data_IF_918218796589
#
_entry.id   IF_918218796589
#
_cell.length_a   1.000
_cell.length_b   1.000
_cell.length_c   1.000
_cell.angle_alpha   90.00
_cell.angle_beta   90.00
_cell.angle_gamma   90.00
#
_symmetry.space_group_name_H-M   'P 1'
#
loop_
_entity.id
_entity.type
_entity.pdbx_description
1 polymer ?
#
# COMPACT_ATOMS: atom_id res chain seq x y z
N UNK A 1 3.92 9.47 -30.11
CA UNK A 1 4.24 9.29 -28.40
C UNK A 1 2.78 9.51 -27.99
N UNK A 2 2.22 8.31 -27.57
CA UNK A 2 0.89 7.82 -26.68
C UNK A 2 1.00 7.77 -25.20
N UNK A 3 1.57 8.79 -24.39
CA UNK A 3 1.74 9.30 -23.45
C UNK A 3 0.14 8.95 -22.67
N UNK A 4 0.45 7.56 -21.80
CA UNK A 4 -0.94 7.47 -20.54
C UNK A 4 -0.40 7.40 -19.65
N UNK A 5 -1.35 8.10 -18.34
CA UNK A 5 -1.00 8.57 -17.23
C UNK A 5 -1.62 7.30 -16.31
N UNK A 6 -1.40 6.37 -15.37
CA UNK A 6 -1.98 5.56 -14.85
C UNK A 6 -2.00 5.87 -13.36
N UNK A 7 -2.62 5.26 -12.61
CA UNK A 7 -2.68 5.40 -11.11
C UNK A 7 -2.96 3.47 -10.66
N UNK A 8 -1.86 3.12 -9.99
CA UNK A 8 -1.31 1.87 -9.47
C UNK A 8 -1.82 1.85 -8.29
N UNK A 9 -2.29 0.82 -7.58
CA UNK A 9 -2.40 0.29 -6.18
C UNK A 9 -1.19 -0.27 -5.52
N UNK A 10 -0.58 -0.24 -4.83
CA UNK A 10 0.28 -1.15 -4.35
C UNK A 10 0.23 -2.31 -3.04
N UNK A 11 0.73 -3.32 -2.86
CA UNK A 11 0.64 -4.10 -1.41
C UNK A 11 2.08 -4.40 -1.19
N UNK A 12 2.24 -4.17 0.30
CA UNK A 12 3.69 -4.61 0.96
C UNK A 12 4.42 -3.69 0.87
N UNK A 13 3.71 -2.48 0.38
CA UNK A 13 4.65 -0.76 0.43
C UNK A 13 4.40 -0.20 1.57
N UNK A 14 5.49 -0.60 2.78
CA UNK A 14 5.68 -0.01 4.21
C UNK A 14 6.32 0.45 4.71
N UNK A 15 7.18 0.71 3.91
CA UNK A 15 8.00 1.84 3.88
C UNK A 15 8.65 2.72 2.96
N UNK A 16 9.09 3.90 3.32
CA UNK A 16 9.74 5.01 2.53
C UNK A 16 11.17 4.03 1.60
N UNK A 17 11.88 3.77 1.94
CA UNK A 17 12.95 2.85 1.19
C UNK A 17 12.50 1.73 -0.20
N UNK A 18 10.74 1.32 0.40
CA UNK A 18 10.22 0.22 -0.17
C UNK A 18 10.08 1.44 -1.52
N UNK A 19 9.03 2.10 -1.45
CA UNK A 19 8.71 3.40 -2.76
C UNK A 19 10.02 3.79 -3.19
N UNK A 20 11.33 3.93 -2.98
CA UNK A 20 12.37 4.11 -3.58
C UNK A 20 12.87 2.92 -4.17
N UNK A 21 12.73 1.99 -3.73
CA UNK A 21 13.12 0.38 -4.89
C UNK A 21 12.13 0.61 -5.81
N UNK A 22 10.58 0.61 -5.74
CA UNK A 22 9.85 0.79 -6.73
C UNK A 22 9.99 1.24 -8.01
N UNK A 23 10.52 2.55 -7.75
CA UNK A 23 10.59 3.98 -8.58
C UNK A 23 11.97 3.77 -9.07
N UNK A 24 12.57 3.33 -8.61
CA UNK A 24 14.40 2.66 -9.42
C UNK A 24 14.02 1.60 -10.01
N UNK A 25 12.53 0.56 -9.56
CA UNK A 25 12.80 -0.69 -10.51
C UNK A 25 12.07 0.29 -11.58
N UNK A 26 10.77 1.19 -11.74
CA UNK A 26 10.13 1.49 -13.01
C UNK A 26 11.41 2.73 -13.82
N UNK A 27 12.56 3.30 -13.13
CA UNK A 27 13.12 3.78 -13.66
C UNK A 27 13.99 3.34 -15.10
N UNK A 28 12.72 2.57 -16.21
CA UNK A 28 13.87 2.04 -17.42
C UNK A 28 12.84 2.54 -18.24
N UNK A 29 13.28 2.49 -19.54
CA UNK A 29 13.24 2.99 -21.16
C UNK A 29 11.76 2.46 -21.24
N UNK A 30 10.73 3.74 -21.77
CA UNK A 30 9.17 3.72 -22.13
C UNK A 30 8.69 4.40 -20.93
N UNK A 31 9.03 4.74 -19.31
CA UNK A 31 8.59 5.32 -18.42
C UNK A 31 9.12 6.44 -18.60
N UNK A 32 8.23 7.63 -18.79
CA UNK A 32 8.58 9.49 -18.55
C UNK A 32 8.39 9.50 -17.48
N UNK A 33 7.76 9.14 -16.33
CA UNK A 33 7.34 9.95 -15.08
C UNK A 33 6.99 8.32 -13.99
N UNK A 34 7.46 8.95 -12.65
CA UNK A 34 6.76 7.81 -11.66
C UNK A 34 7.03 8.47 -10.56
N UNK A 35 5.82 8.50 -9.50
CA UNK A 35 6.09 9.52 -8.36
C UNK A 35 5.15 8.20 -7.73
N UNK A 36 5.89 7.39 -6.44
CA UNK A 36 5.22 6.47 -6.03
C UNK A 36 5.38 6.91 -4.20
N UNK A 37 4.10 6.88 -3.54
CA UNK A 37 3.68 7.03 -2.64
C UNK A 37 3.20 6.27 -2.05
N UNK A 38 3.70 5.99 -0.24
CA UNK A 38 3.96 4.89 0.35
C UNK A 38 2.55 5.03 1.29
N UNK A 39 2.39 6.18 1.98
CA UNK A 39 1.58 6.79 2.90
C UNK A 39 -0.16 6.71 2.32
N UNK A 40 -0.09 6.48 0.78
CA UNK A 40 -1.30 6.55 0.33
C UNK A 40 -1.47 5.12 -0.77
N UNK A 41 -0.14 4.62 -0.45
CA UNK A 41 0.15 2.52 -1.10
C UNK A 41 -0.18 2.83 -2.57
N UNK A 42 -0.15 4.43 -3.35
CA UNK A 42 0.14 4.66 -4.93
C UNK A 42 0.67 5.20 -5.84
N UNK A 43 1.11 4.39 -6.90
CA UNK A 43 1.85 4.83 -7.72
C UNK A 43 1.45 5.39 -8.50
N UNK A 44 1.57 7.18 -9.25
CA UNK A 44 1.04 7.44 -10.30
C UNK A 44 2.48 7.47 -10.89
N UNK A 45 2.08 6.50 -12.75
CA UNK A 45 2.84 6.97 -13.75
C UNK A 45 2.62 6.99 -14.87
N UNK A 46 3.74 7.47 -15.47
CA UNK A 46 2.93 8.04 -16.71
C UNK A 46 4.15 7.52 -18.14
N UNK A 47 3.74 6.69 -18.96
CA UNK A 47 4.18 5.78 -19.87
C UNK A 47 4.43 5.78 -21.34
N UNK A 48 4.62 5.56 -21.86
CA UNK A 48 4.58 5.23 -23.24
C UNK A 48 3.82 4.08 -23.86
N UNK A 49 2.61 4.21 -24.34
CA UNK A 49 2.07 2.50 -24.48
C UNK A 49 2.32 2.11 -25.60
N UNK A 50 3.37 2.51 -26.58
CA UNK A 50 3.49 1.85 -27.76
C UNK A 50 5.31 1.69 -27.73
N UNK A 51 5.85 1.70 -26.38
CA UNK A 51 6.85 1.00 -26.23
C UNK A 51 7.04 0.06 -24.76
N UNK A 52 5.71 0.23 -23.54
CA UNK A 52 5.55 -0.92 -22.60
C UNK A 52 4.05 -0.67 -22.68
N UNK A 53 4.04 -1.91 -22.09
CA UNK A 53 2.30 -2.56 -21.84
C UNK A 53 2.18 -2.51 -20.15
N UNK A 54 0.34 -2.41 -20.03
CA UNK A 54 0.63 -1.96 -18.41
C UNK A 54 0.74 -3.55 -17.67
N UNK A 55 0.85 -4.46 -18.28
CA UNK A 55 0.96 -5.42 -18.09
C UNK A 55 2.81 -5.90 -17.42
N UNK A 56 2.96 -5.45 -18.66
CA UNK A 56 5.34 -5.45 -18.49
C UNK A 56 5.14 -4.46 -16.93
N UNK A 57 4.52 -3.84 -17.27
CA UNK A 57 4.67 -2.44 -16.19
C UNK A 57 4.38 -3.02 -14.47
N UNK A 58 3.32 -4.32 -14.46
CA UNK A 58 2.69 -4.92 -13.08
C UNK A 58 3.38 -5.87 -13.06
N UNK A 59 4.74 -6.26 -14.29
CA UNK A 59 5.50 -7.82 -13.92
C UNK A 59 6.66 -6.85 -13.40
N UNK A 60 7.29 -5.70 -13.52
CA UNK A 60 8.33 -4.84 -12.78
C UNK A 60 7.90 -4.64 -11.77
N UNK A 61 7.12 -4.34 -11.26
CA UNK A 61 6.86 -4.15 -9.89
C UNK A 61 6.67 -5.89 -8.88
N UNK A 62 6.25 -6.87 -9.72
CA UNK A 62 6.32 -8.15 -9.00
C UNK A 62 7.61 -8.58 -8.88
N UNK A 63 8.47 -8.54 -9.73
CA UNK A 63 9.95 -8.70 -9.68
C UNK A 63 10.56 -7.68 -8.50
N UNK A 64 10.18 -6.55 -8.17
CA UNK A 64 10.39 -5.87 -7.06
C UNK A 64 10.09 -6.81 -5.92
N UNK A 65 9.18 -7.47 -5.97
CA UNK A 65 8.60 -8.04 -4.81
C UNK A 65 7.27 -7.74 -4.33
N UNK A 66 6.69 -6.52 -4.60
CA UNK A 66 5.58 -5.88 -4.46
C UNK A 66 4.52 -6.61 -5.59
N UNK A 67 2.93 -6.42 -5.23
CA UNK A 67 2.34 -6.84 -5.78
C UNK A 67 1.29 -5.33 -6.34
N UNK A 68 1.23 -5.21 -7.62
CA UNK A 68 0.69 -3.95 -7.87
C UNK A 68 -0.85 -4.42 -8.95
N UNK A 69 -2.18 -3.60 -8.64
CA UNK A 69 -3.31 -3.46 -9.24
C UNK A 69 -3.81 -2.24 -9.79
N UNK A 70 -4.11 -2.09 -11.18
CA UNK A 70 -4.59 -0.96 -11.61
C UNK A 70 -5.42 -0.29 -10.98
N UNK A 71 -5.50 1.00 -10.32
CA UNK A 71 -6.54 1.75 -9.32
C UNK A 71 -7.95 1.74 -10.08
N UNK A 72 -8.49 1.21 -9.79
CA UNK A 72 -10.26 0.84 -10.66
C UNK A 72 -10.91 1.56 -9.77
N UNK A 73 -11.97 2.57 -9.82
CA UNK A 73 -12.74 3.10 -9.18
C UNK A 73 -14.16 2.20 -8.52
N UNK A 74 -14.19 0.74 -9.06
CA UNK A 74 -15.10 -0.24 -8.56
C UNK A 74 -15.58 -0.33 -7.18
N UNK A 75 -16.78 -0.27 -7.07
CA UNK A 75 -17.43 -0.05 -5.62
C UNK A 75 -17.55 -1.54 -4.82
N UNK A 76 -16.71 -2.52 -5.69
CA UNK A 76 -16.35 -3.91 -4.76
C UNK A 76 -14.92 -4.10 -3.87
N UNK A 77 -14.27 -3.05 -3.50
CA UNK A 77 -13.31 -3.47 -2.83
C UNK A 77 -13.67 -3.44 -1.37
N UNK A 78 -14.41 -3.24 -0.94
CA UNK A 78 -15.03 -2.94 0.38
C UNK A 78 -14.32 -5.10 0.94
N UNK A 79 -15.25 -5.86 0.28
CA UNK A 79 -14.82 -7.22 -0.31
C UNK A 79 -13.34 -8.15 -0.08
N UNK A 80 -12.50 -7.04 -0.27
CA UNK A 80 -11.47 -7.31 -1.57
C UNK A 80 -10.53 -7.27 -0.07
N UNK A 81 -10.30 -5.42 0.38
CA UNK A 81 -9.71 -5.07 1.35
C UNK A 81 -9.92 -5.95 3.07
N UNK A 82 -11.25 -6.61 3.30
CA UNK A 82 -11.44 -6.81 4.51
C UNK A 82 -10.76 -8.04 4.29
N UNK A 83 -10.66 -8.94 3.48
CA UNK A 83 -9.55 -9.93 2.98
C UNK A 83 -8.51 -9.89 3.51
N UNK A 84 -7.83 -8.86 3.00
CA UNK A 84 -6.92 -8.39 2.86
C UNK A 84 -6.12 -8.34 4.50
N UNK A 85 -6.46 -7.47 5.31
CA UNK A 85 -6.41 -7.11 6.63
C UNK A 85 -6.38 -8.37 7.37
N UNK A 86 -7.65 -9.56 7.01
CA UNK A 86 -7.70 -10.18 7.81
C UNK A 86 -6.73 -11.82 7.61
N UNK A 87 -5.96 -11.81 6.20
CA UNK A 87 -4.53 -12.11 5.92
C UNK A 87 -3.49 -12.02 7.12
N UNK A 88 -3.15 -10.75 6.96
CA UNK A 88 -2.24 -10.00 7.55
C UNK A 88 -2.55 -10.49 9.24
N UNK A 89 -3.88 -10.33 9.75
CA UNK A 89 -4.33 -10.69 11.12
C UNK A 89 -3.85 -11.92 11.51
N UNK A 90 -4.17 -12.61 10.55
CA UNK A 90 -3.92 -14.52 10.78
C UNK A 90 -2.62 -14.82 10.85
N UNK A 91 -1.49 -14.08 9.80
CA UNK A 91 -0.31 -13.88 10.12
C UNK A 91 0.20 -13.33 11.40
N UNK A 92 -0.31 -12.68 11.71
CA UNK A 92 0.31 -11.93 12.89
C UNK A 92 -0.36 -12.84 14.18
N UNK A 93 -1.57 -13.42 13.97
CA UNK A 93 -2.36 -14.19 15.26
C UNK A 93 -1.17 -15.76 15.48
N UNK A 94 -0.85 -16.14 14.08
CA UNK A 94 -0.30 -17.44 14.08
C UNK A 94 1.32 -17.14 14.48
N UNK A 95 2.02 -16.39 14.49
CA UNK A 95 3.56 -15.25 14.50
C UNK A 95 3.02 -15.66 16.31
N UNK A 96 2.22 -14.99 16.73
CA UNK A 96 2.25 -14.61 18.24
C UNK A 96 2.01 -16.24 19.02
N UNK A 97 1.45 -17.43 18.68
CA UNK A 97 0.84 -18.50 19.15
C UNK A 97 1.78 -19.10 18.76
N UNK A 98 3.02 -18.64 17.76
CA UNK A 98 4.37 -19.97 17.82
C UNK A 98 5.29 -19.33 18.49
N UNK A 99 5.46 -17.97 18.62
CA UNK A 99 6.54 -16.78 19.15
C UNK A 99 6.77 -17.20 20.66
N UNK A 100 5.57 -16.64 21.29
CA UNK A 100 4.95 -17.14 22.97
C UNK A 100 6.10 -18.07 23.47
N UNK A 101 5.37 -19.19 22.76
CA UNK A 101 5.61 -20.65 23.48
C UNK A 101 7.32 -21.03 23.46
N UNK A 102 7.61 -20.46 22.33
CA UNK A 102 9.65 -20.12 22.09
C UNK A 102 10.06 -19.28 23.34
N UNK A 103 9.54 -17.94 23.15
CA UNK A 103 10.12 -17.30 24.43
C UNK A 103 9.85 -17.76 25.90
N UNK A 104 8.67 -18.48 26.56
CA UNK A 104 8.57 -19.08 27.36
C UNK A 104 9.49 -20.13 27.66
N UNK A 105 9.23 -21.40 26.56
CA UNK A 105 10.69 -22.28 26.59
C UNK A 105 12.08 -21.96 27.21
N UNK A 106 12.48 -20.75 26.06
CA UNK A 106 13.81 -20.12 26.50
C UNK A 106 14.12 -19.77 27.69
N UNK A 107 13.33 -18.93 28.43
CA UNK A 107 13.07 -18.16 29.48
C UNK A 107 13.23 -19.11 30.98
N UNK A 108 12.15 -20.03 31.23
CA UNK A 108 11.71 -21.13 32.34
C UNK A 108 12.04 -22.37 32.36
N UNK A 109 12.29 -23.14 30.98
CA UNK A 109 12.56 -24.83 30.73
C UNK A 109 13.67 -25.53 30.19
N UNK A 110 14.04 -25.29 30.93
CA UNK A 110 15.78 -26.09 30.47
C UNK A 110 15.54 -28.10 30.32
N UNK A 111 15.51 -28.86 29.44
CA UNK A 111 15.65 -29.85 29.43
C UNK A 111 16.17 -30.57 27.91
N UNK A 112 16.64 -31.88 27.64
CA UNK A 112 17.70 -32.04 26.81
C UNK A 112 17.00 -31.86 25.07
N UNK A 113 16.10 -32.06 24.82
CA UNK A 113 15.33 -31.83 23.99
C UNK A 113 14.62 -29.94 23.23
N UNK A 114 15.25 -28.95 24.34
CA UNK A 114 15.16 -28.02 24.13
C UNK A 114 15.47 -27.40 22.70
N UNK A 115 16.29 -27.59 22.30
CA UNK A 115 16.91 -26.93 20.85
C UNK A 115 16.15 -27.38 19.74
N UNK A 116 15.64 -28.56 19.22
CA UNK A 116 14.75 -29.02 18.82
C UNK A 116 13.38 -28.71 18.86
N UNK A 117 12.76 -28.76 19.85
CA UNK A 117 11.49 -27.99 19.77
C UNK A 117 11.56 -26.49 19.28
N UNK A 118 12.49 -25.98 20.29
CA UNK A 118 12.50 -24.38 19.52
C UNK A 118 12.79 -24.53 18.16
N UNK A 119 13.54 -25.00 17.74
CA UNK A 119 13.76 -25.37 16.01
C UNK A 119 12.64 -25.57 15.23
N UNK A 120 11.91 -26.13 15.84
CA UNK A 120 10.31 -27.10 15.49
C UNK A 120 9.55 -25.65 15.08
N UNK A 121 9.66 -24.72 16.15
CA UNK A 121 8.29 -23.65 16.61
C UNK A 121 9.23 -22.17 15.61
N UNK A 122 10.46 -22.41 15.97
CA UNK A 122 10.78 -21.01 15.01
C UNK A 122 10.81 -21.58 13.54
N UNK A 123 10.69 -22.68 12.92
CA UNK A 123 11.25 -22.59 11.30
C UNK A 123 9.65 -22.69 10.42
N UNK A 124 8.48 -23.05 10.69
CA UNK A 124 7.26 -22.12 10.64
C UNK A 124 7.66 -20.23 10.98
N UNK A 125 7.52 -19.45 11.73
CA UNK A 125 7.68 -18.17 12.08
C UNK A 125 8.74 -18.19 11.23
N UNK A 126 9.79 -18.20 10.99
CA UNK A 126 10.99 -18.08 9.82
C UNK A 126 10.34 -18.11 8.49
N UNK A 127 9.99 -19.01 8.21
CA UNK A 127 10.14 -19.75 6.84
C UNK A 127 8.47 -19.30 5.76
N UNK A 128 7.16 -19.12 7.28
CA UNK A 128 5.69 -18.76 6.58
C UNK A 128 5.64 -17.44 6.82
N UNK A 129 6.21 -16.92 8.08
CA UNK A 129 5.46 -15.61 8.11
C UNK A 129 6.60 -14.56 7.91
N UNK A 130 8.16 -14.98 8.05
CA UNK A 130 8.89 -14.85 7.13
C UNK A 130 8.94 -14.19 5.63
N UNK A 131 7.99 -15.03 5.17
CA UNK A 131 8.17 -15.60 3.95
C UNK A 131 7.96 -13.60 2.76
N UNK A 132 6.92 -12.92 3.10
CA UNK A 132 6.90 -11.27 2.27
C UNK A 132 8.65 -10.49 2.86
N UNK A 133 9.12 -10.94 4.05
CA UNK A 133 10.18 -10.20 4.17
C UNK A 133 11.11 -10.81 2.67
N UNK A 134 11.60 -11.79 3.10
CA UNK A 134 12.31 -12.44 1.99
C UNK A 134 12.07 -11.95 0.81
N UNK A 135 10.69 -11.96 0.22
CA UNK A 135 10.33 -11.44 -1.54
C UNK A 135 11.08 -9.90 -1.34
N UNK A 136 10.55 -9.08 -0.56
CA UNK A 136 10.64 -7.95 -0.39
C UNK A 136 12.37 -7.47 -0.92
N UNK A 137 13.00 -8.01 0.34
CA UNK A 137 14.51 -8.22 0.89
C UNK A 137 15.17 -8.32 -1.01
N UNK A 138 14.68 -9.36 -0.98
CA UNK A 138 15.22 -9.90 -2.56
C UNK A 138 14.61 -8.77 -4.08
N UNK A 139 14.17 -8.58 -3.72
CA UNK A 139 13.86 -7.34 -4.73
C UNK A 139 14.58 -6.34 -4.98
N UNK A 140 14.40 -5.67 -3.30
CA UNK A 140 15.44 -4.42 -2.72
C UNK A 140 16.66 -4.64 -3.12
N UNK A 141 17.40 -6.05 -3.00
CA UNK A 141 18.73 -6.23 -3.39
C UNK A 141 18.99 -6.06 -4.73
N UNK A 142 17.97 -6.30 -5.92
CA UNK A 142 17.71 -6.60 -6.94
C UNK A 142 18.14 -5.38 -7.85
N UNK A 143 17.14 -4.21 -6.91
CA UNK A 143 17.40 -2.83 -7.44
C UNK A 143 18.83 -1.70 -6.89
N UNK A 144 19.43 -2.77 -6.69
CA UNK A 144 20.76 -2.13 -5.65
C UNK A 144 20.25 -0.84 -4.79
N UNK A 145 19.52 -1.33 -4.00
CA UNK A 145 18.60 -0.84 -2.43
C UNK A 145 18.91 -1.35 -1.15
N UNK A 146 18.96 -0.73 -0.41
CA UNK A 146 18.76 -1.40 1.23
C UNK A 146 17.73 -0.81 1.72
N UNK A 147 16.87 -1.70 2.05
CA UNK A 147 15.13 -1.70 2.81
C UNK A 147 15.61 -2.11 4.21
N UNK A 148 14.78 -1.81 5.31
CA UNK A 148 15.10 -2.00 6.35
C UNK A 148 14.65 -3.95 6.36
N UNK A 149 13.21 -4.05 5.18
CA UNK A 149 12.89 -5.56 4.74
C UNK A 149 14.40 -6.29 4.64
N UNK A 150 15.20 -5.95 4.48
CA UNK A 150 16.82 -6.60 3.89
C UNK A 150 17.89 -6.53 5.40
N UNK A 151 17.63 -5.45 6.12
CA UNK A 151 18.29 -5.57 7.55
C UNK A 151 17.54 -7.28 8.11
N UNK A 152 16.17 -7.07 8.17
CA UNK A 152 15.18 -8.04 9.19
C UNK A 152 15.90 -9.12 8.61
N UNK A 153 15.75 -9.34 7.50
CA UNK A 153 16.09 -10.84 6.61
C UNK A 153 17.39 -11.14 7.03
N UNK A 154 18.18 -10.74 6.86
CA UNK A 154 19.93 -10.81 7.20
C UNK A 154 20.32 -10.94 8.77
N UNK A 155 19.64 -10.36 9.70
CA UNK A 155 19.42 -10.30 11.23
C UNK A 155 19.08 -11.65 11.28
N UNK A 156 17.62 -12.09 11.24
CA UNK A 156 16.85 -13.00 11.61
C UNK A 156 17.31 -14.54 10.70
N UNK A 157 17.62 -14.49 9.68
CA UNK A 157 17.86 -15.46 8.87
C UNK A 157 19.63 -16.12 9.07
N UNK A 158 20.54 -14.79 9.80
CA UNK A 158 21.60 -15.32 10.28
C UNK A 158 21.40 -15.75 12.08
N UNK A 159 20.51 -15.45 12.87
CA UNK A 159 20.31 -15.83 14.37
C UNK A 159 19.63 -17.03 13.78
N UNK A 160 19.15 -17.44 13.17
CA UNK A 160 18.29 -18.99 12.71
C UNK A 160 18.98 -19.86 12.52
N UNK A 161 19.96 -19.35 11.28
CA UNK A 161 20.89 -20.64 10.85
C UNK A 161 22.35 -20.67 11.51
N UNK A 162 22.55 -19.73 12.96
CA UNK A 162 23.49 -19.80 13.54
C UNK A 162 23.02 -20.85 15.17
N UNK A 163 21.15 -20.65 15.19
CA UNK A 163 20.90 -21.66 15.86
C UNK A 163 20.91 -22.79 15.31
N UNK A 164 20.19 -23.16 14.24
CA UNK A 164 20.16 -24.67 13.38
C UNK A 164 21.57 -25.31 13.41
N UNK A 165 22.72 -24.44 13.45
CA UNK A 165 24.06 -24.78 13.22
C UNK A 165 24.62 -25.83 15.05
N UNK A 166 23.92 -24.98 16.02
CA UNK A 166 24.24 -25.01 17.17
C UNK A 166 23.10 -25.81 18.01
N UNK A 167 22.50 -26.55 17.42
CA UNK A 167 21.14 -27.75 17.51
C UNK A 167 21.70 -28.90 16.66
N UNK A 168 22.49 -28.87 15.95
CA UNK A 168 22.59 -30.36 14.89
C UNK A 168 24.64 -30.54 14.68
N UNK A 169 24.79 -29.85 14.91
CA UNK A 169 26.51 -30.02 14.27
C UNK A 169 27.32 -29.22 15.77
N UNK A 170 27.01 -28.50 16.01
CA UNK A 170 27.87 -27.58 17.37
C UNK A 170 27.29 -27.24 18.34
N UNK A 171 28.18 -27.17 19.60
CA UNK A 171 27.71 -27.15 21.19
C UNK A 171 27.62 -25.73 21.31
N UNK A 172 26.38 -24.55 21.48
CA UNK A 172 26.87 -23.16 21.57
C UNK A 172 24.83 -22.73 21.87
N UNK A 173 24.64 -21.31 22.37
CA UNK A 173 23.80 -20.72 22.22
C UNK A 173 22.62 -20.59 21.45
N UNK A 174 21.57 -20.79 21.56
CA UNK A 174 20.25 -20.65 20.46
C UNK A 174 19.66 -19.58 20.74
N UNK A 175 19.69 -18.99 19.39
CA UNK A 175 18.92 -17.52 18.82
C UNK A 175 18.03 -17.54 18.65
N UNK A 176 16.71 -18.74 18.65
CA UNK A 176 15.30 -18.76 17.87
C UNK A 176 14.93 -18.18 18.18
N UNK A 177 14.25 -17.55 19.55
CA UNK A 177 13.92 -16.44 20.16
C UNK A 177 13.95 -15.19 19.45
N UNK A 178 15.08 -14.85 19.35
CA UNK A 178 15.85 -13.75 18.37
C UNK A 178 15.07 -12.92 17.08
N UNK A 179 15.15 -14.27 16.40
CA UNK A 179 14.72 -14.05 15.41
C UNK A 179 13.22 -14.46 15.27
N UNK A 180 12.61 -15.62 15.83
CA UNK A 180 11.02 -15.02 15.76
C UNK A 180 10.65 -13.97 16.38
N UNK A 181 10.72 -13.28 17.49
CA UNK A 181 10.55 -12.12 17.98
C UNK A 181 10.59 -11.10 16.70
N UNK A 182 12.14 -10.84 16.32
CA UNK A 182 11.47 -9.73 15.30
C UNK A 182 11.08 -10.47 14.16
N UNK A 183 10.51 -11.29 13.80
CA UNK A 183 10.04 -11.16 12.86
C UNK A 183 8.44 -11.28 13.11
N UNK A 184 7.77 -11.63 14.30
CA UNK A 184 6.41 -10.94 15.00
C UNK A 184 6.22 -10.09 15.37
N UNK A 185 6.76 -9.27 15.69
CA UNK A 185 7.19 -7.36 15.95
C UNK A 185 6.79 -6.81 14.84
N UNK A 186 7.76 -7.40 13.55
CA UNK A 186 7.88 -6.30 12.36
C UNK A 186 6.82 -6.70 11.77
N UNK A 187 5.89 -8.41 11.88
CA UNK A 187 4.15 -8.36 11.39
C UNK A 187 3.85 -7.48 12.30
N UNK A 188 3.73 -7.09 13.54
CA UNK A 188 2.41 -6.28 14.28
C UNK A 188 2.92 -4.78 13.80
N UNK A 189 4.08 -4.79 13.67
CA UNK A 189 3.93 -3.03 13.25
C UNK A 189 3.90 -2.84 11.68
N UNK A 190 3.34 -3.75 10.62
CA UNK A 190 3.42 -3.57 9.70
C UNK A 190 1.48 -3.57 9.53
N UNK A 191 0.93 -4.69 10.68
CA UNK A 191 -0.71 -4.56 10.71
C UNK A 191 -1.33 -3.03 11.22
N UNK A 192 -0.36 -2.17 12.31
CA UNK A 192 -0.84 -1.36 12.97
C UNK A 192 -0.65 -0.43 11.68
N UNK A 193 0.01 -0.18 10.85
CA UNK A 193 0.36 0.52 9.76
C UNK A 193 -0.80 0.56 8.89
N UNK A 194 -0.85 -0.76 8.64
CA UNK A 194 -1.72 -1.00 7.75
C UNK A 194 -3.29 -0.43 7.87
N UNK A 195 -3.76 -1.11 9.42
CA UNK A 195 -4.94 -0.28 10.10
C UNK A 195 -5.04 1.37 9.96
N UNK A 196 -3.65 1.67 9.99
CA UNK A 196 -3.79 3.49 10.54
C UNK A 196 -4.01 4.39 8.65
N UNK A 197 -3.46 3.61 7.86
CA UNK A 197 -3.69 4.72 6.41
C UNK A 197 -4.74 4.12 5.64
N UNK A 198 -5.47 3.33 5.77
CA UNK A 198 -7.06 2.74 5.69
C UNK A 198 -7.60 3.87 5.66
N UNK A 199 -7.91 4.72 6.90
CA UNK A 199 -8.52 5.76 7.33
C UNK A 199 -8.14 6.87 6.23
N UNK A 200 -7.15 7.12 5.86
CA UNK A 200 -6.62 8.44 4.79
C UNK A 200 -7.71 8.31 3.34
N UNK A 201 -7.97 7.03 3.06
CA UNK A 201 -8.88 6.88 1.57
C UNK A 201 -10.35 6.74 2.07
N UNK A 202 -10.72 6.61 3.24
CA UNK A 202 -11.89 6.48 3.24
C UNK A 202 -13.23 7.44 3.38
N UNK A 203 -12.08 8.87 3.89
CA UNK A 203 -12.26 10.09 3.08
C UNK A 203 -13.27 10.55 2.04
N UNK A 204 -12.39 9.81 0.73
CA UNK A 204 -12.02 10.45 -0.44
C UNK A 204 -13.66 9.39 -1.60
N UNK A 205 -13.42 8.40 -0.38
CA UNK A 205 -14.47 7.30 -1.20
C UNK A 205 -15.67 7.89 -0.35
N UNK A 206 -16.08 8.24 0.69
CA UNK A 206 -17.62 9.10 1.20
C UNK A 206 -17.83 10.45 0.19
N UNK A 207 -16.94 10.88 -0.30
CA UNK A 207 -17.20 11.71 -1.84
C UNK A 207 -17.93 10.84 -2.87
N UNK A 208 -16.90 9.78 -2.97
CA UNK A 208 -17.44 9.15 -4.41
C UNK A 208 -19.10 8.46 -4.19
N UNK A 209 -19.35 7.59 -2.85
CA UNK A 209 -20.48 7.80 -2.58
C UNK A 209 -21.32 8.87 -2.54
N UNK A 210 -21.60 9.89 -3.42
CA UNK A 210 -22.61 10.88 -3.25
C UNK A 210 -22.90 11.02 -4.68
N UNK A 211 -22.02 10.03 -5.63
CA UNK A 211 -23.04 10.09 -7.22
C UNK A 211 -24.03 9.21 -7.26
N UNK A 212 -25.16 9.11 -7.89
CA UNK A 212 -26.17 7.76 -7.89
C UNK A 212 -26.20 7.09 -9.17
N UNK A 213 -25.90 5.43 -8.61
CA UNK A 213 -25.59 4.62 -9.26
C UNK A 213 -26.36 4.56 -10.57
N UNK A 214 -27.63 4.68 -10.32
CA UNK A 214 -28.25 5.32 -11.45
C UNK A 214 -29.00 6.60 -12.46
N UNK A 215 -28.94 6.84 -13.45
CA UNK A 215 -30.01 7.55 -13.87
C UNK A 215 -30.88 7.01 -14.97
N UNK A 216 -31.70 8.33 -15.18
CA UNK A 216 -32.82 7.77 -15.91
C UNK A 216 -33.03 8.88 -17.16
N UNK A 217 -33.01 8.08 -18.42
CA UNK A 217 -31.99 8.42 -19.75
C UNK A 217 -33.73 8.22 -20.30
N UNK A 218 -33.95 9.55 -21.10
CA UNK A 218 -35.13 9.40 -22.59
C UNK A 218 -34.48 8.90 -23.65
N UNK A 219 -34.85 7.45 -24.45
CA UNK A 219 -34.31 7.03 -25.49
C UNK A 219 -35.84 6.66 -25.87
N UNK A 220 -35.77 6.93 -27.17
CA UNK A 220 -37.37 7.27 -28.23
C UNK A 220 -38.60 7.78 -27.82
N UNK A 221 -38.52 8.59 -26.81
CA UNK A 221 -39.84 9.03 -26.09
C UNK A 221 -40.31 8.34 -24.79
N UNK A 222 -39.72 7.26 -23.95
CA UNK A 222 -39.04 6.37 -22.72
C UNK A 222 -38.49 6.37 -22.04
N UNK A 223 -38.38 6.42 -20.95
CA UNK A 223 -38.11 6.84 -19.68
C UNK A 223 -37.37 5.17 -19.42
N UNK A 224 -35.76 5.06 -19.21
CA UNK A 224 -35.26 3.60 -19.25
C UNK A 224 -34.28 4.29 -17.96
N UNK A 225 -34.33 3.47 -16.84
CA UNK A 225 -33.18 3.22 -15.88
C UNK A 225 -32.33 2.21 -16.81
N UNK A 226 -30.70 3.47 -16.25
CA UNK A 226 -29.24 2.60 -16.84
C UNK A 226 -28.51 3.02 -15.88
N UNK A 227 -28.23 1.96 -15.48
CA UNK A 227 -26.47 2.46 -15.02
C UNK A 227 -25.84 3.85 -15.26
N UNK A 228 -25.25 5.00 -14.23
CA UNK A 228 -24.53 5.50 -14.51
C UNK A 228 -23.39 5.74 -15.59
N UNK A 229 -22.71 4.54 -15.42
CA UNK A 229 -21.55 4.24 -16.46
C UNK A 229 -22.09 3.83 -17.56
N UNK A 230 -23.27 3.44 -18.42
CA UNK A 230 -23.67 3.15 -19.50
C UNK A 230 -24.37 4.79 -20.18
N UNK A 231 -24.25 5.95 -19.36
CA UNK A 231 -24.60 6.82 -19.93
C UNK A 231 -23.78 7.78 -20.75
N UNK A 232 -24.51 7.99 -21.87
CA UNK A 232 -23.35 8.83 -22.78
C UNK A 232 -23.80 10.40 -23.38
N UNK A 233 -22.50 10.70 -23.59
CA UNK A 233 -22.66 12.41 -23.88
C UNK A 233 -23.59 12.14 -24.98
N UNK A 234 -24.74 13.84 -24.50
CA UNK A 234 -25.84 13.70 -25.34
C UNK A 234 -27.29 13.02 -25.04
N UNK A 235 -27.24 12.09 -24.18
CA UNK A 235 -28.18 11.34 -23.72
C UNK A 235 -29.16 12.25 -23.10
N UNK A 236 -30.22 12.57 -23.08
CA UNK A 236 -31.10 13.39 -22.46
C UNK A 236 -31.74 12.47 -21.29
N UNK A 237 -31.42 12.86 -20.01
CA UNK A 237 -31.73 12.56 -18.57
C UNK A 237 -32.68 13.80 -17.67
N UNK A 238 -33.36 12.87 -17.35
CA UNK A 238 -34.59 13.04 -16.51
C UNK A 238 -34.46 12.99 -15.24
N UNK A 239 -34.50 14.48 -14.00
CA UNK A 239 -34.11 14.08 -12.66
C UNK A 239 -35.58 14.94 -12.26
N UNK A 240 -35.83 14.07 -11.32
CA UNK A 240 -37.05 14.84 -10.33
C UNK A 240 -36.52 15.63 -9.08
N UNK A 241 -37.62 16.07 -8.60
CA UNK A 241 -37.70 16.90 -7.08
C UNK A 241 -36.74 15.95 -6.21
N UNK A 242 -36.21 16.03 -5.43
CA UNK A 242 -34.98 15.38 -4.31
C UNK A 242 -34.40 14.19 -4.92
N UNK A 243 -34.20 14.20 -6.37
CA UNK A 243 -32.82 13.30 -6.73
C UNK A 243 -31.55 13.62 -6.82
N UNK A 244 -31.06 13.19 -7.02
CA UNK A 244 -29.20 13.59 -7.47
C UNK A 244 -29.06 13.77 -9.17
N UNK A 245 -28.55 14.59 -9.18
CA UNK A 245 -28.16 14.93 -10.75
C UNK A 245 -26.86 13.69 -10.87
N UNK A 246 -27.22 12.65 -12.11
CA UNK A 246 -26.05 11.82 -12.07
C UNK A 246 -25.25 11.76 -12.99
N UNK A 247 -24.86 12.83 -14.22
CA UNK A 247 -23.76 13.53 -14.61
C UNK A 247 -24.26 15.29 -14.79
N UNK A 248 -22.86 15.74 -15.74
CA UNK A 248 -23.08 16.87 -15.90
C UNK A 248 -23.84 17.24 -17.32
N UNK A 249 -24.17 18.32 -17.48
CA UNK A 249 -24.75 18.53 -18.62
C UNK A 249 -25.84 19.99 -18.98
N UNK A 250 -26.49 20.66 -19.54
CA UNK A 250 -27.52 21.31 -19.91
C UNK A 250 -28.58 21.63 -20.24
N UNK A 251 -29.49 21.82 -19.19
CA UNK A 251 -30.78 22.00 -19.00
C UNK A 251 -31.55 22.68 -19.92
N UNK A 252 -32.14 21.47 -21.09
CA UNK A 252 -32.68 21.82 -22.13
C UNK A 252 -34.45 21.99 -22.19
N UNK A 253 -35.43 21.20 -20.52
CA UNK A 253 -36.50 21.52 -20.44
C UNK A 253 -36.87 21.82 -19.01
N UNK A 254 -37.35 22.23 -18.27
CA UNK A 254 -37.64 22.77 -17.05
C UNK A 254 -37.61 23.54 -15.98
N UNK A 255 -37.59 23.80 -14.99
CA UNK A 255 -37.17 25.00 -13.89
C UNK A 255 -37.38 24.25 -12.34
N UNK A 256 -35.88 24.37 -12.30
CA UNK A 256 -36.03 23.97 -10.30
C UNK A 256 -34.88 25.08 -10.19
N UNK A 257 -34.52 24.87 -8.66
CA UNK A 257 -33.52 25.32 -7.72
C UNK A 257 -32.67 23.58 -7.46
N UNK A 258 -31.27 24.04 -7.75
CA UNK A 258 -30.33 23.00 -7.38
C UNK A 258 -29.68 23.39 -6.22
N UNK A 259 -29.40 22.61 -5.57
CA UNK A 259 -28.32 22.77 -4.06
C UNK A 259 -27.05 22.35 -5.22
N UNK A 260 -25.98 23.03 -4.90
CA UNK A 260 -24.66 22.80 -5.00
C UNK A 260 -23.81 22.94 -4.38
N UNK A 261 -24.49 22.95 -2.27
CA UNK A 261 -23.51 23.68 -1.26
C UNK A 261 -22.30 22.52 -1.16
N UNK A 262 -22.25 21.27 -2.11
CA UNK A 262 -21.33 19.98 -1.77
C UNK A 262 -20.08 20.51 -2.60
N UNK A 263 -20.33 21.26 -3.68
CA UNK A 263 -19.49 21.99 -4.69
C UNK A 263 -18.98 23.19 -4.34
N UNK A 264 -19.83 24.10 -4.54
CA UNK A 264 -19.65 25.68 -4.00
C UNK A 264 -19.50 26.14 -2.26
N UNK A 265 -19.56 25.54 -1.55
CA UNK A 265 -20.08 25.43 -0.51
C UNK A 265 -21.18 26.85 0.16
N UNK A 266 -21.44 27.06 -0.79
CA UNK A 266 -23.12 27.71 -0.55
C UNK A 266 -24.20 27.48 -0.56
N UNK A 267 -24.82 27.90 0.65
CA UNK A 267 -26.33 26.83 1.10
C UNK A 267 -27.56 27.78 0.32
N UNK A 268 -27.81 28.82 -0.63
CA UNK A 268 -28.32 28.45 -1.00
C UNK A 268 -28.27 28.33 -2.56
N UNK A 269 -29.38 27.25 -2.81
CA UNK A 269 -29.84 26.49 -3.91
C UNK A 269 -29.96 27.70 -4.96
N UNK A 270 -29.11 27.39 -5.86
CA UNK A 270 -29.22 28.24 -7.51
C UNK A 270 -30.48 27.55 -8.31
N UNK A 271 -31.09 28.51 -9.10
CA UNK A 271 -32.17 28.56 -9.92
C UNK A 271 -31.47 28.13 -11.21
N UNK A 272 -32.04 26.96 -12.00
CA UNK A 272 -31.86 26.38 -12.69
C UNK A 272 -32.83 26.36 -14.12
N UNK A 273 -32.53 27.06 -15.73
CA UNK A 273 -33.33 26.96 -16.40
C UNK A 273 -33.01 26.86 -17.50
N UNK A 274 -33.92 26.40 -19.17
CA UNK A 274 -33.40 26.38 -20.34
C UNK A 274 -31.96 26.98 -20.70
N UNK A 275 -30.99 26.26 -20.64
CA UNK A 275 -29.91 26.69 -20.91
C UNK A 275 -28.78 26.80 -20.00
N UNK A 276 -29.09 26.74 -18.83
CA UNK A 276 -28.10 26.60 -17.63
C UNK A 276 -27.58 24.96 -17.69
N UNK A 277 -26.43 25.10 -17.09
CA UNK A 277 -25.57 24.08 -16.73
C UNK A 277 -25.75 23.29 -15.20
N UNK A 278 -25.90 22.07 -15.28
CA UNK A 278 -25.93 21.37 -14.36
C UNK A 278 -24.68 20.55 -14.04
N UNK A 279 -25.06 20.29 -12.67
CA UNK A 279 -23.29 19.36 -12.34
C UNK A 279 -23.66 18.21 -11.66
N UNK A 280 -22.88 17.06 -11.71
CA UNK A 280 -23.71 15.83 -11.28
C UNK A 280 -23.21 16.26 -9.67
N UNK A 281 -23.80 15.17 -8.91
CA UNK A 281 -23.82 14.89 -7.44
C UNK A 281 -24.31 16.19 -6.49
N UNK A 282 -24.85 16.97 -7.59
CA UNK A 282 -25.85 18.04 -6.45
C UNK A 282 -27.29 17.30 -6.42
N UNK A 283 -27.87 18.17 -5.40
CA UNK A 283 -29.48 18.03 -5.31
C UNK A 283 -30.31 18.59 -6.02
N UNK A 284 -30.89 18.52 -6.73
CA UNK A 284 -32.49 18.63 -7.28
C UNK A 284 -33.52 18.74 -6.42
N UNK A 285 -34.29 20.13 -6.48
CA UNK A 285 -34.65 20.10 -4.86
C UNK A 285 -36.37 20.57 -5.52
N UNK A 286 -36.86 21.18 -6.57
CA UNK A 286 -38.13 21.82 -6.19
C UNK A 286 -39.02 21.21 -7.75
N UNK A 287 -38.41 21.01 -8.68
CA UNK A 287 -38.95 20.88 -9.96
C UNK A 287 -38.64 19.82 -10.74
N UNK A 288 -39.15 19.48 -11.90
CA UNK A 288 -38.16 18.34 -12.85
C UNK A 288 -37.60 19.36 -13.90
N UNK A 289 -36.30 18.52 -13.87
CA UNK A 289 -35.50 19.32 -14.96
C UNK A 289 -35.36 18.07 -16.25
N UNK A 290 -35.23 18.29 -17.80
CA UNK A 290 -34.71 17.29 -18.58
C UNK A 290 -33.38 18.18 -19.01
N UNK A 291 -32.48 17.17 -19.20
CA UNK A 291 -30.88 17.83 -19.40
C UNK A 291 -30.43 16.98 -20.59
N UNK A 292 -29.31 17.38 -21.52
CA UNK A 292 -28.47 17.06 -22.15
C UNK A 292 -27.16 16.59 -21.58
N UNK A 293 -26.40 15.65 -20.89
CA UNK A 293 -25.03 14.69 -20.52
C UNK A 293 -24.17 15.98 -21.83
N UNK A 294 -23.28 16.45 -21.11
CA UNK A 294 -22.24 17.19 -22.04
C UNK A 294 -21.09 16.65 -21.38
N UNK A 295 -20.65 16.23 -19.97
CA UNK A 295 -19.58 15.26 -19.53
C UNK A 295 -20.26 14.34 -18.63
N UNK A 296 -19.23 12.89 -18.74
CA UNK A 296 -19.31 11.92 -18.38
C UNK A 296 -18.38 11.33 -17.91
N UNK A 297 -18.63 10.29 -16.54
CA UNK A 297 -17.45 9.49 -16.00
C UNK A 297 -16.20 10.39 -15.94
N UNK A 298 -14.80 9.83 -15.89
CA UNK A 298 -13.42 10.69 -15.89
C UNK A 298 -13.85 12.69 -15.99
N UNK A 299 -14.96 12.56 -16.64
CA UNK A 299 -14.87 13.90 -17.48
C UNK A 299 -15.56 15.21 -16.73
N UNK A 300 -16.53 14.63 -15.64
CA UNK A 300 -17.40 15.40 -14.90
C UNK A 300 -16.59 16.36 -14.24
N UNK A 301 -17.34 17.42 -13.91
CA UNK A 301 -16.68 18.09 -12.54
C UNK A 301 -16.09 17.74 -11.06
N UNK A 302 -17.02 16.92 -10.75
CA UNK A 302 -16.59 16.31 -9.79
C UNK A 302 -15.85 15.27 -9.74
N UNK A 303 -15.42 14.15 -10.89
CA UNK A 303 -14.54 13.05 -10.99
C UNK A 303 -12.77 14.76 -11.03
N UNK A 304 -13.04 15.00 -11.81
CA UNK A 304 -11.51 16.55 -11.87
C UNK A 304 -11.39 16.45 -10.31
N UNK A 305 -12.40 17.34 -9.64
CA UNK A 305 -11.80 17.58 -8.36
C UNK A 305 -11.05 16.36 -7.49
N UNK A 306 -11.95 14.95 -7.92
CA UNK A 306 -11.46 14.47 -6.87
C UNK A 306 -10.24 14.07 -7.82
N UNK A 307 -10.06 13.72 -8.65
CA UNK A 307 -8.34 13.68 -9.49
C UNK A 307 -7.11 14.47 -9.03
N UNK A 308 -7.96 15.94 -9.04
CA UNK A 308 -6.90 16.78 -8.74
C UNK A 308 -6.47 16.60 -7.17
N UNK A 309 -7.40 16.63 -6.06
CA UNK A 309 -7.22 16.19 -4.65
C UNK A 309 -6.18 14.95 -4.45
N UNK A 310 -6.40 14.14 -5.41
CA UNK A 310 -5.66 13.08 -5.10
C UNK A 310 -4.50 12.87 -5.71
N UNK A 311 -3.87 13.62 -6.90
CA UNK A 311 -2.85 14.02 -7.06
C UNK A 311 -2.16 14.94 -6.62
N UNK A 312 -2.90 16.00 -5.91
CA UNK A 312 -2.33 16.84 -4.68
C UNK A 312 -1.72 16.45 -3.64
N UNK A 313 -2.74 14.86 -3.03
CA UNK A 313 -2.24 13.85 -2.01
C UNK A 313 -1.32 12.90 -2.52
N UNK A 314 -1.34 12.58 -3.49
CA UNK A 314 0.15 11.55 -4.18
C UNK A 314 0.95 12.18 -3.89
N UNK A 315 1.19 13.31 -4.44
CA UNK A 315 2.96 14.54 -3.78
C UNK A 315 3.30 14.15 -3.11
N UNK A 316 4.68 13.44 -2.83
CA UNK A 316 5.60 12.96 -1.77
C UNK A 316 5.36 14.01 -0.55
N UNK A 317 5.09 13.39 0.77
CA UNK A 317 5.08 14.43 1.51
C UNK A 317 6.10 14.32 2.41
N UNK A 318 6.89 15.79 2.71
CA UNK A 318 8.28 16.02 2.95
C UNK A 318 9.03 15.37 4.31
N UNK A 319 8.00 14.66 4.88
CA UNK A 319 8.22 13.67 6.22
C UNK A 319 8.83 12.38 5.53
N UNK A 320 8.29 11.70 4.67
CA UNK A 320 8.63 10.87 3.67
C UNK A 320 10.51 10.57 3.52
N UNK A 321 10.29 12.06 2.86
CA UNK A 321 11.92 12.25 2.32
C UNK A 321 12.82 12.08 2.90
N UNK A 322 12.50 12.19 4.38
CA UNK A 322 13.73 12.85 5.46
C UNK A 322 13.74 11.23 6.01
N UNK A 323 12.74 10.23 6.37
CA UNK A 323 12.57 9.10 6.62
C UNK A 323 13.17 8.15 5.59
N UNK A 324 13.39 8.40 4.28
CA UNK A 324 13.79 7.78 2.93
C UNK A 324 15.78 7.90 3.81
N UNK A 325 16.20 9.01 3.40
CA UNK A 325 17.41 9.70 3.79
C UNK A 325 18.08 8.52 4.83
N UNK A 326 17.66 8.65 5.83
CA UNK A 326 18.05 7.66 7.37
C UNK A 326 18.00 6.44 6.99
N UNK A 327 16.98 5.69 6.57
CA UNK A 327 17.12 3.90 6.05
C UNK A 327 18.03 4.09 5.09
N UNK A 328 18.27 4.87 4.08
CA UNK A 328 19.51 4.75 2.98
C UNK A 328 20.96 4.74 3.62
N UNK A 329 21.02 5.13 4.65
CA UNK A 329 22.20 5.34 5.52
C UNK A 329 22.43 4.75 6.29
N UNK A 330 21.14 4.44 7.31
CA UNK A 330 21.30 3.47 8.30
C UNK A 330 22.02 2.32 8.09
N UNK A 331 21.12 1.61 6.94
CA UNK A 331 20.86 0.12 6.96
C UNK A 331 22.62 -0.31 6.53
N UNK A 332 23.09 0.32 5.35
CA UNK A 332 24.33 0.69 5.01
C UNK A 332 25.48 0.51 6.61
N UNK A 333 25.49 1.88 6.97
CA UNK A 333 25.90 1.86 8.38
C UNK A 333 26.12 0.57 8.80
N UNK A 334 25.45 0.26 9.65
CA UNK A 334 24.96 -1.22 10.42
C UNK A 334 25.53 -2.78 9.85
N UNK A 335 25.15 -2.81 8.83
CA UNK A 335 25.85 -3.83 7.97
C UNK A 335 27.68 -3.49 8.12
N UNK A 336 27.90 -2.47 7.41
CA UNK A 336 29.70 -2.15 7.79
C UNK A 336 30.28 -2.23 8.99
N UNK A 337 29.67 -1.62 10.42
CA UNK A 337 29.59 -2.17 11.80
C UNK A 337 29.94 -3.23 11.79
N UNK A 338 28.93 -3.77 11.68
CA UNK A 338 28.72 -5.59 11.94
C UNK A 338 29.92 -6.25 11.30
N UNK A 339 30.07 -6.16 10.06
CA UNK A 339 31.31 -6.75 9.42
C UNK A 339 32.73 -5.96 9.85
N UNK A 340 32.97 -5.38 10.45
CA UNK A 340 34.04 -4.74 10.57
C UNK A 340 34.68 -5.22 12.03
N UNK A 341 33.22 -5.02 13.02
CA UNK A 341 33.24 -6.01 14.41
C UNK A 341 33.67 -7.87 14.13
N UNK A 342 32.76 -8.28 13.12
CA UNK A 342 33.30 -9.63 13.17
C UNK A 342 34.50 -9.90 12.60
N UNK A 343 34.97 -9.62 11.28
CA UNK A 343 36.80 -9.16 11.19
C UNK A 343 37.35 -8.73 12.48
N UNK A 344 37.44 -7.75 12.62
CA UNK A 344 38.34 -7.52 14.23
C UNK A 344 38.10 -8.24 15.10
N UNK A 345 37.24 -9.06 15.43
CA UNK A 345 37.07 -10.38 16.54
C UNK A 345 37.83 -11.65 15.76
N UNK A 346 37.21 -11.84 14.58
CA UNK A 346 37.83 -12.97 14.15
C UNK A 346 39.70 -12.73 13.71
N UNK A 347 40.41 -11.95 13.41
CA UNK A 347 41.11 -11.71 12.72
C UNK A 347 42.54 -10.66 13.75
N UNK A 348 42.03 -9.91 14.50
CA UNK A 348 42.71 -9.24 15.43
C UNK A 348 42.48 -9.61 16.28
N UNK A 349 41.59 -10.42 17.35
CA UNK A 349 41.95 -10.41 18.82
C UNK A 349 41.72 -12.42 18.85
N UNK A 350 42.04 -13.12 17.36
CA UNK A 350 41.89 -14.47 17.20
C UNK A 350 41.13 -15.28 18.30
N UNK A 351 39.88 -14.79 18.02
CA UNK A 351 38.81 -15.12 19.04
C UNK A 351 37.78 -16.28 17.89
N UNK A 352 37.18 -16.77 18.84
CA UNK A 352 36.83 -18.38 18.02
C UNK A 352 35.30 -17.92 17.05
N UNK A 353 35.46 -18.52 15.92
CA UNK A 353 34.68 -18.16 14.64
C UNK A 353 33.10 -17.91 15.35
N UNK A 354 32.66 -18.81 16.30
CA UNK A 354 31.43 -18.87 17.18
C UNK A 354 31.06 -17.37 17.80
N UNK A 355 32.75 -16.95 18.42
CA UNK A 355 32.16 -15.66 18.78
C UNK A 355 31.92 -14.45 18.25
N UNK A 356 32.58 -14.53 17.28
CA UNK A 356 32.79 -13.31 16.11
C UNK A 356 31.69 -12.98 15.51
N UNK A 357 30.74 -14.87 15.51
CA UNK A 357 29.57 -14.58 14.42
C UNK A 357 28.48 -14.38 15.69
N UNK A 358 28.78 -14.53 16.75
CA UNK A 358 27.48 -13.78 17.97
C UNK A 358 27.49 -12.27 18.17
N UNK A 359 28.89 -11.74 17.83
CA UNK A 359 28.80 -10.69 18.38
C UNK A 359 28.55 -9.92 16.78
N UNK A 360 28.69 -10.26 15.21
CA UNK A 360 27.76 -9.89 14.30
C UNK A 360 26.43 -10.24 14.32
N UNK A 361 25.78 -11.07 15.01
CA UNK A 361 24.49 -11.29 15.04
C UNK A 361 23.99 -9.79 15.67
N UNK A 362 24.40 -10.03 17.43
CA UNK A 362 24.30 -9.09 18.32
C UNK A 362 24.10 -7.60 17.96
N UNK A 363 24.92 -7.09 16.57
CA UNK A 363 25.01 -5.70 16.63
C UNK A 363 23.55 -6.01 15.39
N UNK A 364 23.15 -6.59 14.50
CA UNK A 364 22.06 -6.54 13.24
C UNK A 364 20.69 -7.00 14.30
N UNK A 365 20.68 -8.00 15.03
CA UNK A 365 19.92 -7.66 16.04
C UNK A 365 18.95 -6.73 16.70
N UNK A 366 20.06 -5.76 17.60
CA UNK A 366 19.87 -4.37 18.55
C UNK A 366 19.76 -3.57 17.42
N UNK A 367 20.41 -3.11 16.04
CA UNK A 367 20.35 -2.56 15.60
C UNK A 367 18.63 -2.93 14.41
N UNK A 368 18.10 -3.57 14.31
CA UNK A 368 16.79 -3.85 14.21
C UNK A 368 15.90 -2.83 14.55
N UNK A 369 15.29 -1.95 13.37
CA UNK A 369 14.26 -0.59 14.30
C UNK A 369 13.12 -1.44 13.92
N UNK A 370 12.67 -2.29 15.26
CA UNK A 370 11.30 -2.86 15.26
C UNK A 370 10.44 -2.12 15.63
N UNK A 371 10.89 -1.15 16.76
CA UNK A 371 10.07 -0.21 17.51
C UNK A 371 9.95 1.24 16.32
N UNK A 372 10.92 1.55 15.30
CA UNK A 372 10.48 2.88 14.53
C UNK A 372 9.45 2.33 13.75
N UNK A 373 9.18 1.26 13.22
CA UNK A 373 7.74 1.13 12.42
C UNK A 373 6.38 0.86 13.41
N UNK A 374 7.03 1.27 14.57
CA UNK A 374 5.38 1.33 15.41
C UNK A 374 5.52 2.24 15.74
N UNK A 375 6.11 3.63 15.52
CA UNK A 375 6.56 4.75 16.26
C UNK A 375 5.71 5.58 14.62
N UNK A 376 5.72 4.89 13.88
CA UNK A 376 5.33 5.94 12.83
C UNK A 376 3.42 5.66 12.28
#
# INVERSE_FOLDING_TARGET
MEDKKVVLQIEGMNCAGCAATIERALSQKGILNSAVNFATKKAVLEYDSAQLSLTEILRIIERAGYKAEEFAEKSEEEAGENKKIRKEWYLFALGIVLTIPIVIIELFFDFPWKAVLLFLLATPVQLVIGLPFYRRAYGALRSRTATVDTLVVLSTSTAYLYSVATTFFISGHTFYEASATVITTITLGMLLEDISSGRAGEAIKKLMNLAPKKARVIKEGEEQEVPVEHVLADDIIMVKPGERIPVDGLVVEGYSSVDESMLSGESIPVKKEKGDEVIGGTINENGSLKFKATRVGKDMVLAQIVKLVEEAQGAKAPIQRIADRVVTYFVPGVLLTAIIAFVAWYVLFGAALLFALTVFIAILVVACPCALGIAT
#
